data_IF_861694250353
#
_entry.id   IF_861694250353
#
_cell.length_a   1.000
_cell.length_b   1.000
_cell.length_c   1.000
_cell.angle_alpha   90.00
_cell.angle_beta   90.00
_cell.angle_gamma   90.00
#
_symmetry.space_group_name_H-M   'P 1'
#
loop_
_entity.id
_entity.type
_entity.pdbx_description
1 polymer ?
#
# COMPACT_ATOMS: atom_id res chain seq x y z
N UNK A 1 -35.48 22.93 -45.27
CA UNK A 1 -35.61 22.15 -44.28
C UNK A 1 -34.76 20.95 -43.91
N UNK A 2 -34.13 21.36 -42.96
CA UNK A 2 -33.13 20.41 -42.48
C UNK A 2 -32.59 21.32 -41.43
N UNK A 3 -33.58 21.25 -40.23
CA UNK A 3 -33.30 21.94 -38.72
C UNK A 3 -33.20 21.03 -37.90
N UNK A 4 -31.84 20.50 -37.84
CA UNK A 4 -31.66 20.12 -36.05
C UNK A 4 -30.00 20.36 -35.59
N UNK A 5 -30.38 21.93 -35.24
CA UNK A 5 -29.23 22.46 -34.38
C UNK A 5 -28.69 21.87 -33.23
N UNK A 6 -27.28 22.37 -32.95
CA UNK A 6 -26.69 22.01 -31.89
C UNK A 6 -27.29 22.23 -30.95
N UNK A 7 -27.54 21.73 -29.30
CA UNK A 7 -27.98 21.87 -28.67
C UNK A 7 -26.81 21.87 -27.41
N UNK A 8 -26.55 23.02 -27.47
CA UNK A 8 -26.30 23.57 -25.61
C UNK A 8 -25.44 23.01 -24.84
N UNK A 9 -24.41 22.82 -24.25
CA UNK A 9 -23.64 22.62 -23.26
C UNK A 9 -23.87 23.84 -22.09
N UNK A 10 -25.33 23.19 -20.84
CA UNK A 10 -25.08 23.86 -20.24
C UNK A 10 -25.54 23.48 -19.01
N UNK A 11 -24.99 22.20 -18.28
CA UNK A 11 -25.09 21.47 -17.50
C UNK A 11 -24.00 20.77 -15.98
N UNK A 12 -22.81 21.37 -16.27
CA UNK A 12 -21.97 21.24 -15.55
C UNK A 12 -21.60 21.71 -14.39
N UNK A 13 -22.02 22.80 -13.98
CA UNK A 13 -21.64 24.55 -12.85
C UNK A 13 -22.44 24.24 -11.87
N UNK A 14 -23.76 23.66 -11.64
CA UNK A 14 -24.49 23.80 -10.85
C UNK A 14 -24.25 23.32 -9.23
N UNK A 15 -23.75 22.06 -9.53
CA UNK A 15 -23.97 21.31 -8.14
C UNK A 15 -22.08 21.57 -7.56
N UNK A 16 -21.08 22.22 -8.10
CA UNK A 16 -20.17 22.59 -7.94
C UNK A 16 -20.21 23.81 -7.45
N UNK A 17 -20.95 24.74 -8.01
CA UNK A 17 -20.85 26.23 -7.17
C UNK A 17 -22.25 25.97 -5.92
N UNK A 18 -22.52 25.00 -5.98
CA UNK A 18 -23.49 24.80 -4.74
C UNK A 18 -22.74 24.49 -3.57
N UNK A 19 -21.79 23.16 -4.12
CA UNK A 19 -20.74 22.54 -2.98
C UNK A 19 -20.01 24.01 -2.35
N UNK A 20 -19.40 24.73 -3.43
CA UNK A 20 -18.37 25.91 -2.90
C UNK A 20 -19.33 26.77 -2.06
N UNK A 21 -20.24 26.94 -2.16
CA UNK A 21 -21.28 28.03 -1.41
C UNK A 21 -21.59 26.84 0.12
N UNK A 22 -21.45 25.64 -0.13
CA UNK A 22 -21.30 25.14 1.39
C UNK A 22 -20.74 25.16 2.13
N UNK A 23 -19.31 24.90 1.96
CA UNK A 23 -18.03 25.23 1.99
C UNK A 23 -17.31 26.55 2.74
N UNK A 24 -18.29 27.84 1.96
CA UNK A 24 -17.94 29.03 2.39
C UNK A 24 -18.54 29.07 3.65
N UNK A 25 -19.99 28.60 4.01
CA UNK A 25 -20.58 28.84 4.82
C UNK A 25 -20.21 28.09 6.16
N UNK A 26 -19.62 26.93 6.36
CA UNK A 26 -19.41 25.85 6.62
C UNK A 26 -17.58 26.78 8.10
N UNK A 27 -18.32 26.80 9.03
CA UNK A 27 -17.13 27.49 9.88
C UNK A 27 -16.25 26.45 10.57
N UNK A 28 -16.74 25.25 10.38
CA UNK A 28 -15.46 23.95 10.47
C UNK A 28 -15.84 22.68 9.64
N UNK A 29 -15.17 22.98 8.38
CA UNK A 29 -14.97 21.29 7.74
C UNK A 29 -14.25 20.86 7.42
N UNK A 30 -14.61 19.43 6.99
CA UNK A 30 -13.40 18.50 6.91
C UNK A 30 -13.70 17.49 5.79
N UNK A 31 -12.87 17.02 5.68
CA UNK A 31 -12.41 16.13 3.91
C UNK A 31 -12.18 14.86 4.17
N UNK A 32 -12.29 13.92 4.33
CA UNK A 32 -12.12 12.23 4.55
C UNK A 32 -11.37 12.17 3.13
N UNK A 33 -10.54 11.68 2.46
CA UNK A 33 -9.67 11.32 1.39
C UNK A 33 -9.12 9.98 1.15
N UNK A 34 -9.67 9.40 0.48
CA UNK A 34 -8.82 8.04 0.03
C UNK A 34 -7.52 8.15 -0.24
N UNK A 35 -6.23 7.46 0.12
CA UNK A 35 -4.52 7.05 0.00
C UNK A 35 -4.73 7.89 -2.27
N UNK A 36 -5.76 6.80 -2.71
CA UNK A 36 -5.60 6.48 -4.14
C UNK A 36 -5.95 7.62 -4.80
N UNK A 37 -6.29 9.08 -4.77
CA UNK A 37 -6.63 10.18 -5.13
C UNK A 37 -5.73 10.71 -6.30
N UNK A 38 -4.12 10.02 -6.25
CA UNK A 38 -2.92 10.07 -7.04
C UNK A 38 -2.88 11.95 -7.39
N UNK A 39 -3.21 12.31 -8.54
CA UNK A 39 -2.88 13.91 -8.62
C UNK A 39 -3.95 14.78 -8.33
N UNK A 40 -5.09 13.80 -7.33
CA UNK A 40 -5.94 14.98 -6.83
C UNK A 40 -5.54 15.54 -5.60
N UNK A 41 -4.50 14.62 -4.66
CA UNK A 41 -4.14 14.77 -3.68
C UNK A 41 -3.53 16.21 -3.05
N UNK A 42 -2.59 16.23 -4.45
CA UNK A 42 -1.56 17.50 -4.45
C UNK A 42 -2.47 19.07 -4.56
N UNK A 43 -3.98 18.80 -5.48
CA UNK A 43 -4.80 19.88 -5.15
C UNK A 43 -5.18 19.98 -4.26
N UNK A 44 -5.73 18.77 -3.43
CA UNK A 44 -6.23 18.75 -1.94
C UNK A 44 -5.56 19.54 -0.91
N UNK A 45 -4.30 19.12 -1.04
CA UNK A 45 -3.40 19.85 -0.07
C UNK A 45 -2.96 21.21 -0.62
N UNK A 46 -3.38 21.54 -1.52
CA UNK A 46 -3.13 22.76 -2.03
C UNK A 46 -4.32 23.83 -1.72
N UNK A 47 -5.61 23.32 -1.53
CA UNK A 47 -6.90 24.03 -1.54
C UNK A 47 -6.55 24.14 0.39
N UNK A 48 -5.95 23.38 0.86
CA UNK A 48 -5.52 23.44 2.42
C UNK A 48 -4.62 24.19 2.84
N UNK A 49 -3.96 24.63 2.04
CA UNK A 49 -2.29 25.48 2.03
C UNK A 49 -2.61 27.00 1.82
N UNK A 50 -3.23 26.82 0.61
CA UNK A 50 -3.16 28.30 -0.17
C UNK A 50 -4.59 28.52 -0.24
N UNK A 51 -5.02 29.90 0.75
CA UNK A 51 -6.03 30.50 0.28
C UNK A 51 -5.35 31.36 -0.97
N UNK A 52 -5.50 31.69 -1.88
CA UNK A 52 -4.78 32.62 -2.95
C UNK A 52 -4.51 33.81 -2.39
N UNK A 53 -3.81 34.87 -2.60
CA UNK A 53 -4.06 35.65 -2.45
C UNK A 53 -4.49 35.96 -3.11
N UNK A 54 -4.64 36.12 -4.40
CA UNK A 54 -6.11 36.39 -5.01
C UNK A 54 -7.41 36.08 -5.07
N UNK A 55 -7.69 35.39 -4.24
CA UNK A 55 -9.31 35.28 -3.47
C UNK A 55 -9.29 36.14 -2.55
N UNK A 56 -7.97 36.36 -2.00
CA UNK A 56 -7.73 37.68 -0.21
C UNK A 56 -8.64 39.03 -0.70
N UNK A 57 -7.86 39.38 -2.29
CA UNK A 57 -8.06 41.13 -2.31
C UNK A 57 -9.17 40.73 -3.25
N UNK A 58 -10.19 39.91 -3.18
CA UNK A 58 -11.27 40.35 -3.58
C UNK A 58 -12.71 40.15 -3.02
N UNK A 59 -12.22 40.67 -1.33
CA UNK A 59 -12.81 41.37 -0.38
C UNK A 59 -14.28 39.76 0.30
N UNK A 60 -13.88 39.13 -0.42
CA UNK A 60 -14.54 37.72 0.01
C UNK A 60 -13.91 36.77 0.61
N UNK A 61 -15.20 36.28 1.88
CA UNK A 61 -14.55 35.70 3.47
C UNK A 61 -13.72 34.88 3.46
N UNK A 62 -12.88 35.05 4.66
CA UNK A 62 -12.33 34.24 5.27
C UNK A 62 -12.40 33.12 4.80
N UNK A 63 -12.04 32.06 3.45
CA UNK A 63 -12.16 30.65 3.29
C UNK A 63 -11.50 29.66 4.81
N UNK A 64 -12.23 29.14 5.05
CA UNK A 64 -12.16 28.19 6.66
C UNK A 64 -11.62 27.08 5.55
N UNK A 65 -10.34 27.12 5.79
CA UNK A 65 -9.51 25.95 5.88
C UNK A 65 -9.87 24.56 5.89
N UNK A 66 -10.38 24.03 5.80
CA UNK A 66 -11.03 22.53 5.55
C UNK A 66 -9.78 21.80 6.08
N UNK A 67 -10.21 20.89 7.34
CA UNK A 67 -9.11 19.64 7.87
C UNK A 67 -9.16 18.69 6.75
N UNK A 68 -8.20 18.08 6.65
CA UNK A 68 -8.31 16.67 5.25
C UNK A 68 -7.26 16.03 6.05
N UNK A 69 -8.41 14.91 5.77
CA UNK A 69 -7.64 13.42 6.57
C UNK A 69 -7.28 12.08 6.19
N UNK A 70 -6.60 12.06 5.01
CA UNK A 70 -6.06 10.74 4.71
C UNK A 70 -6.57 9.74 5.22
N UNK A 71 -7.05 8.69 4.88
CA UNK A 71 -7.41 7.41 5.69
C UNK A 71 -7.03 6.38 4.89
N UNK A 72 -6.39 5.65 5.66
CA UNK A 72 -5.55 4.59 4.94
C UNK A 72 -5.89 3.18 4.95
N UNK A 73 -6.16 2.57 3.93
CA UNK A 73 -6.74 1.25 3.65
C UNK A 73 -6.41 0.16 4.57
N UNK A 74 -4.93 -0.17 4.82
CA UNK A 74 -3.81 -1.14 5.38
C UNK A 74 -4.21 -0.62 6.91
N UNK A 75 -4.24 -1.91 8.02
CA UNK A 75 -4.48 -1.03 9.41
C UNK A 75 -3.19 -0.99 9.99
N UNK A 76 -1.75 -1.44 9.12
CA UNK A 76 -0.82 -0.67 9.84
C UNK A 76 0.10 0.25 8.96
N UNK A 77 -0.89 0.80 7.83
CA UNK A 77 0.16 1.29 7.19
C UNK A 77 1.52 2.31 7.42
N UNK A 78 0.78 3.29 8.50
CA UNK A 78 1.23 4.47 9.81
C UNK A 78 2.59 3.29 9.74
N UNK A 79 2.17 2.37 10.48
CA UNK A 79 3.62 1.72 11.29
C UNK A 79 4.63 1.37 10.21
N UNK A 80 4.16 0.90 8.89
CA UNK A 80 5.00 0.35 7.93
C UNK A 80 6.45 1.87 8.00
N UNK A 81 5.22 2.82 7.65
CA UNK A 81 5.54 4.26 7.05
C UNK A 81 6.96 4.30 8.48
N UNK A 82 6.40 4.45 9.35
CA UNK A 82 7.15 4.79 10.82
C UNK A 82 8.42 3.82 10.98
N UNK A 83 8.52 2.69 10.39
CA UNK A 83 9.51 1.57 10.03
C UNK A 83 10.83 2.19 8.96
N UNK A 84 10.01 3.28 8.20
CA UNK A 84 11.26 3.46 6.59
C UNK A 84 10.80 2.45 5.81
N UNK A 85 9.92 1.43 5.89
CA UNK A 85 9.86 0.66 4.89
C UNK A 85 8.76 1.60 3.67
N UNK A 86 9.71 2.39 2.62
CA UNK A 86 8.73 2.80 1.86
C UNK A 86 9.78 3.04 0.61
N UNK A 87 9.09 3.41 -0.79
CA UNK A 87 9.41 3.37 -2.17
C UNK A 87 10.36 4.44 -2.48
N UNK A 88 11.11 5.21 -1.43
CA UNK A 88 11.60 6.52 -2.01
C UNK A 88 11.68 7.24 -2.97
N UNK A 89 9.63 7.39 -3.11
CA UNK A 89 9.36 7.94 -4.52
C UNK A 89 9.37 7.75 -5.83
N UNK A 90 9.69 6.19 -5.90
CA UNK A 90 9.35 5.02 -7.08
C UNK A 90 8.27 4.49 -6.86
N UNK A 91 7.33 3.73 -7.91
CA UNK A 91 6.41 3.15 -7.82
C UNK A 91 6.85 1.82 -7.83
N UNK A 92 6.26 0.77 -7.25
CA UNK A 92 6.61 -0.72 -7.04
C UNK A 92 6.65 -1.24 -8.54
N UNK A 93 6.32 -0.61 -9.69
CA UNK A 93 6.98 -1.49 -10.92
C UNK A 93 7.89 -0.51 -11.25
N UNK A 94 8.43 0.74 -11.09
CA UNK A 94 9.82 1.52 -11.75
C UNK A 94 10.44 0.99 -10.40
N UNK A 95 10.36 0.17 -8.90
CA UNK A 95 11.56 -0.55 -8.35
C UNK A 95 11.94 -1.89 -9.08
N UNK A 96 10.89 -2.42 -10.08
CA UNK A 96 11.16 -4.12 -9.98
C UNK A 96 11.46 -3.81 -11.93
N UNK A 97 10.83 -2.96 -12.73
CA UNK A 97 10.89 -3.09 -14.18
C UNK A 97 12.44 -2.67 -14.39
N UNK A 98 13.05 -3.43 -14.65
CA UNK A 98 14.67 -3.42 -15.37
C UNK A 98 14.23 -2.90 -16.62
N UNK A 99 13.48 -3.11 -17.57
CA UNK A 99 13.03 -2.98 -18.52
C UNK A 99 12.55 -2.05 -19.47
N UNK A 100 12.27 -0.98 -19.65
CA UNK A 100 11.89 0.20 -20.39
C UNK A 100 13.05 1.36 -21.21
N UNK A 101 14.26 0.84 -21.29
CA UNK A 101 15.05 0.92 -22.60
C UNK A 101 16.00 0.14 -22.95
N UNK A 102 16.70 0.10 -24.31
CA UNK A 102 17.86 -0.73 -24.51
C UNK A 102 19.06 -0.35 -23.64
N UNK A 103 18.99 1.54 -23.66
CA UNK A 103 20.01 2.33 -23.39
C UNK A 103 20.12 2.39 -21.42
N UNK A 104 18.68 2.06 -20.87
CA UNK A 104 19.34 1.84 -19.57
C UNK A 104 18.73 0.60 -18.58
N UNK A 105 19.66 -0.25 -19.43
CA UNK A 105 19.79 -1.64 -18.74
C UNK A 105 20.84 -1.49 -17.66
N UNK A 106 21.89 -0.19 -17.46
CA UNK A 106 22.98 -0.08 -16.57
C UNK A 106 22.57 0.45 -15.16
N UNK A 107 21.01 0.63 -15.13
CA UNK A 107 20.60 1.29 -14.08
C UNK A 107 19.28 0.65 -13.21
N UNK A 108 18.97 -0.60 -13.44
CA UNK A 108 18.24 -1.62 -12.19
C UNK A 108 18.93 -2.64 -12.01
N UNK A 109 19.93 -3.09 -11.09
CA UNK A 109 20.49 -4.32 -11.21
C UNK A 109 19.78 -5.27 -9.88
N UNK A 110 18.28 -5.35 -10.12
CA UNK A 110 17.84 -5.81 -9.23
C UNK A 110 17.07 -7.31 -9.76
N UNK A 111 17.93 -8.64 -9.12
CA UNK A 111 18.08 -9.69 -10.37
C UNK A 111 17.25 -11.08 -9.03
N UNK A 112 17.16 -9.88 -7.85
CA UNK A 112 16.06 -11.02 -6.89
C UNK A 112 15.03 -10.11 -6.06
N UNK A 113 13.98 -10.93 -6.60
CA UNK A 113 12.69 -10.05 -5.89
C UNK A 113 12.61 -11.23 -4.53
N UNK A 114 12.35 -10.31 -3.46
CA UNK A 114 11.88 -11.39 -2.63
C UNK A 114 10.67 -10.60 -2.03
N UNK A 115 9.48 -10.60 -2.27
CA UNK A 115 8.07 -10.50 -2.22
C UNK A 115 7.38 -11.20 -0.52
N UNK A 116 6.84 -10.02 0.36
CA UNK A 116 6.79 -10.38 0.95
C UNK A 116 5.30 -9.93 1.62
N UNK A 117 4.41 -11.01 2.06
CA UNK A 117 2.92 -11.30 2.41
C UNK A 117 1.86 -10.58 1.06
N UNK A 118 0.87 -10.03 1.21
CA UNK A 118 0.27 -9.53 -0.04
C UNK A 118 0.49 -7.86 -0.38
N UNK A 119 1.18 -8.05 -2.22
CA UNK A 119 1.21 -6.92 -2.55
C UNK A 119 1.20 -6.84 -3.99
N UNK A 120 0.89 -5.79 -4.77
CA UNK A 120 -0.01 -5.64 -5.82
C UNK A 120 0.79 -5.82 -7.00
N UNK A 121 1.62 -7.17 -7.36
CA UNK A 121 2.09 -7.97 -8.20
C UNK A 121 1.15 -9.51 -7.98
N UNK A 122 0.98 -9.92 -9.63
CA UNK A 122 0.38 -11.19 -9.16
C UNK A 122 1.47 -11.58 -10.07
N UNK A 123 2.29 -11.09 -11.40
CA UNK A 123 2.93 -11.96 -12.14
C UNK A 123 4.85 -11.46 -11.44
N UNK A 124 5.52 -12.40 -12.17
CA UNK A 124 7.35 -12.14 -11.83
C UNK A 124 7.37 -10.89 -12.92
N UNK A 125 7.96 -10.14 -12.63
CA UNK A 125 8.42 -9.05 -13.44
C UNK A 125 9.54 -9.46 -14.20
N UNK A 126 9.77 -9.03 -15.43
CA UNK A 126 10.76 -9.48 -16.53
C UNK A 126 11.99 -9.03 -16.01
N UNK A 127 12.80 -10.28 -16.71
CA UNK A 127 14.47 -9.84 -15.98
C UNK A 127 14.76 -10.29 -14.31
N UNK A 128 13.87 -10.47 -13.52
CA UNK A 128 13.94 -10.84 -11.99
C UNK A 128 14.48 -12.22 -12.71
N UNK A 129 16.06 -12.68 -11.82
CA UNK A 129 16.75 -13.45 -12.35
C UNK A 129 16.04 -14.53 -11.01
N UNK A 130 15.97 -14.53 -9.68
CA UNK A 130 15.15 -15.05 -8.43
C UNK A 130 14.22 -14.68 -8.01
N UNK A 131 13.11 -15.52 -7.62
CA UNK A 131 11.72 -15.28 -6.73
C UNK A 131 11.56 -15.32 -5.73
N UNK A 132 11.44 -15.08 -4.72
CA UNK A 132 11.58 -15.42 -3.21
C UNK A 132 10.20 -14.98 -2.61
N UNK A 133 9.25 -15.99 -2.31
CA UNK A 133 7.99 -15.40 -1.57
C UNK A 133 7.68 -15.67 -0.71
N UNK A 134 7.47 -15.13 0.51
CA UNK A 134 7.13 -15.25 1.67
C UNK A 134 5.34 -14.67 1.91
N UNK A 135 4.62 -15.39 2.24
CA UNK A 135 2.90 -15.23 1.95
C UNK A 135 2.47 -16.82 2.89
N UNK A 136 1.88 -16.60 3.64
CA UNK A 136 0.41 -17.22 4.39
C UNK A 136 -0.35 -18.19 3.52
N UNK A 137 -0.43 -17.77 2.06
CA UNK A 137 -1.16 -18.47 1.47
C UNK A 137 -0.62 -18.64 -0.16
N UNK A 138 -0.97 -19.63 -0.88
CA UNK A 138 -0.34 -19.93 -2.55
C UNK A 138 -1.21 -19.08 -3.37
N UNK A 139 -0.22 -17.52 -3.55
CA UNK A 139 -1.36 -16.64 -4.47
C UNK A 139 -0.40 -16.62 -5.83
N UNK A 140 -0.81 -16.11 -6.99
CA UNK A 140 -0.48 -16.08 -8.25
C UNK A 140 1.00 -15.80 -8.34
N UNK A 141 1.79 -15.01 -7.50
CA UNK A 141 2.86 -14.27 -7.32
C UNK A 141 3.84 -15.56 -6.79
N UNK A 142 3.59 -16.50 -6.10
CA UNK A 142 3.53 -17.47 -4.90
C UNK A 142 4.22 -18.71 -5.56
N UNK A 143 2.89 -18.70 -6.74
CA UNK A 143 2.95 -19.98 -7.77
C UNK A 143 4.23 -20.39 -8.64
N UNK A 144 5.06 -18.86 -8.92
CA UNK A 144 6.01 -18.50 -9.85
C UNK A 144 6.91 -18.16 -9.38
N UNK A 145 7.38 -18.70 -8.09
CA UNK A 145 8.36 -18.19 -7.21
C UNK A 145 9.54 -19.55 -7.05
N UNK A 146 10.98 -19.15 -7.03
CA UNK A 146 11.58 -19.99 -7.30
C UNK A 146 11.71 -20.84 -5.66
N UNK A 147 11.60 -19.82 -4.21
CA UNK A 147 11.42 -20.71 -3.20
C UNK A 147 10.02 -19.57 -2.65
N UNK A 148 9.48 -20.31 -1.72
CA UNK A 148 8.30 -20.31 -0.65
C UNK A 148 8.62 -19.92 0.73
N UNK A 149 8.26 -19.34 1.18
CA UNK A 149 8.58 -19.17 2.59
C UNK A 149 7.60 -19.14 3.31
N UNK A 150 6.31 -20.23 4.39
CA UNK A 150 5.32 -20.07 4.80
C UNK A 150 5.52 -19.50 5.78
N UNK A 151 4.91 -18.13 5.88
CA UNK A 151 4.44 -17.33 7.16
C UNK A 151 3.48 -17.77 7.64
N UNK A 152 2.98 -17.50 8.88
CA UNK A 152 2.15 -17.17 9.73
C UNK A 152 0.61 -16.34 9.29
N UNK A 153 -0.50 -16.71 9.03
CA UNK A 153 -1.28 -15.43 8.68
C UNK A 153 -1.98 -15.12 9.86
N UNK A 154 -2.73 -14.00 10.39
CA UNK A 154 -2.78 -12.80 10.75
C UNK A 154 -3.29 -13.30 11.91
N UNK A 155 -4.06 -14.62 12.41
CA UNK A 155 -4.51 -14.84 13.42
C UNK A 155 -3.60 -15.58 14.18
N UNK A 156 -2.17 -16.43 13.33
CA UNK A 156 -1.28 -16.58 14.25
C UNK A 156 -0.22 -16.26 14.54
N UNK A 157 -0.15 -14.64 14.37
CA UNK A 157 0.87 -13.54 14.70
C UNK A 157 0.43 -13.18 15.67
N UNK A 158 1.17 -12.91 16.39
CA UNK A 158 1.00 -11.30 17.63
C UNK A 158 2.66 -10.35 17.24
N UNK A 159 2.24 -8.97 17.98
CA UNK A 159 3.01 -7.66 17.28
C UNK A 159 2.31 -6.90 17.95
N UNK A 160 2.42 -5.50 17.35
CA UNK A 160 2.06 -4.35 17.55
C UNK A 160 1.72 -3.70 16.21
N UNK A 161 0.27 -3.28 15.95
CA UNK A 161 0.05 -1.99 14.57
C UNK A 161 0.28 -0.52 15.49
N UNK A 162 0.19 0.25 14.24
CA UNK A 162 -0.19 1.71 14.93
C UNK A 162 -1.11 2.23 14.48
N UNK A 163 -1.87 2.82 14.44
CA UNK A 163 -3.85 2.72 13.86
C UNK A 163 -3.60 4.14 13.45
N UNK A 164 -4.04 5.11 12.62
CA UNK A 164 -4.30 5.78 11.88
C UNK A 164 -3.95 7.35 12.95
N UNK A 165 -4.29 7.04 14.23
CA UNK A 165 -4.45 8.36 15.45
C UNK A 165 -2.74 7.97 16.03
N UNK A 166 -2.02 7.09 15.72
CA UNK A 166 -0.58 6.69 15.88
C UNK A 166 -0.78 6.10 17.30
N UNK A 167 -1.67 5.50 17.65
CA UNK A 167 -1.77 4.67 18.72
C UNK A 167 -0.97 3.13 18.87
N UNK A 168 -0.44 2.61 19.52
CA UNK A 168 0.27 1.28 19.68
C UNK A 168 -0.95 0.72 20.02
N UNK A 169 -1.51 -0.37 19.16
CA UNK A 169 -2.60 -1.65 19.65
C UNK A 169 -1.46 -3.03 19.67
N UNK A 170 -2.14 -3.69 20.59
CA UNK A 170 -0.90 -4.89 20.59
C UNK A 170 -2.19 -6.05 20.03
N UNK A 171 -1.70 -6.83 19.12
CA UNK A 171 -2.04 -8.12 18.61
C UNK A 171 -1.88 -9.20 18.83
N UNK A 172 -2.54 -10.10 19.67
CA UNK A 172 -2.16 -11.17 20.14
C UNK A 172 -2.64 -12.25 19.56
N UNK A 173 -1.84 -13.47 19.46
CA UNK A 173 -2.09 -14.81 18.50
C UNK A 173 -3.28 -15.06 19.18
N UNK A 174 -4.27 -15.78 18.21
CA UNK A 174 -5.75 -16.37 18.66
C UNK A 174 -5.48 -17.53 18.00
N UNK A 175 -4.71 -18.12 17.17
CA UNK A 175 -4.59 -20.04 17.11
C UNK A 175 -3.39 -20.16 17.09
N UNK A 176 -2.72 -21.33 17.20
CA UNK A 176 -1.60 -21.53 16.43
C UNK A 176 -1.23 -21.76 15.28
N UNK A 177 0.50 -21.24 14.72
CA UNK A 177 0.48 -21.28 13.28
C UNK A 177 -0.01 -23.19 12.92
N UNK A 178 -0.31 -22.89 11.35
CA UNK A 178 -0.32 -24.10 11.21
C UNK A 178 1.02 -24.50 10.40
N UNK A 179 1.27 -25.86 10.50
CA UNK A 179 2.28 -26.71 10.28
C UNK A 179 3.58 -25.88 10.11
N UNK A 180 4.43 -25.89 9.35
CA UNK A 180 5.85 -25.08 9.20
C UNK A 180 5.59 -23.80 9.27
N UNK A 181 4.64 -22.88 9.36
CA UNK A 181 4.55 -21.71 9.24
C UNK A 181 5.38 -20.82 10.29
N UNK A 182 6.06 -20.10 9.90
CA UNK A 182 6.46 -18.79 10.89
C UNK A 182 5.96 -17.83 11.24
N UNK A 183 6.83 -16.95 11.97
CA UNK A 183 6.15 -15.53 11.62
C UNK A 183 7.07 -15.15 10.92
N UNK A 184 6.38 -13.97 10.43
CA UNK A 184 7.12 -13.03 9.11
C UNK A 184 8.71 -12.45 10.10
N UNK A 185 8.91 -12.22 11.38
CA UNK A 185 9.61 -12.19 12.13
C UNK A 185 10.43 -13.25 12.36
N UNK A 186 10.21 -14.13 12.38
CA UNK A 186 11.01 -15.45 12.51
C UNK A 186 11.97 -15.88 11.96
N UNK A 187 10.91 -15.86 10.59
CA UNK A 187 11.75 -16.47 9.58
C UNK A 187 13.13 -15.25 9.16
N UNK A 188 13.06 -13.47 9.36
CA UNK A 188 14.17 -12.90 8.91
C UNK A 188 14.95 -13.46 10.38
N UNK A 189 15.06 -13.64 11.29
CA UNK A 189 15.75 -14.04 12.21
C UNK A 189 16.61 -15.43 11.82
N UNK A 190 15.70 -16.51 11.47
CA UNK A 190 16.74 -17.39 10.88
C UNK A 190 17.96 -17.09 9.50
N UNK A 191 17.25 -16.23 8.76
CA UNK A 191 18.06 -15.72 7.90
C UNK A 191 18.88 -15.01 8.17
N UNK A 192 18.95 -14.18 9.28
CA UNK A 192 19.83 -13.29 9.55
C UNK A 192 20.77 -14.36 10.25
N UNK A 193 20.56 -15.57 11.00
CA UNK A 193 21.80 -16.56 11.31
C UNK A 193 22.19 -16.59 10.57
N UNK A 194 21.78 -17.41 9.66
CA UNK A 194 22.40 -18.08 8.58
C UNK A 194 23.47 -16.96 8.14
N UNK A 195 23.02 -15.81 7.53
CA UNK A 195 23.89 -14.87 7.29
C UNK A 195 25.57 -14.21 7.99
N UNK A 196 25.13 -15.07 9.15
CA UNK A 196 26.41 -14.54 10.69
C UNK A 196 26.27 -13.20 10.94
N UNK A 197 24.96 -12.71 11.00
CA UNK A 197 24.40 -11.41 11.65
C UNK A 197 23.46 -11.72 12.19
N UNK A 198 22.97 -12.14 13.04
CA UNK A 198 22.03 -12.51 14.11
C UNK A 198 21.39 -11.15 14.50
N UNK A 199 20.18 -11.38 14.40
CA UNK A 199 19.04 -10.21 14.86
C UNK A 199 18.78 -10.60 16.19
N UNK A 200 18.26 -9.56 17.09
CA UNK A 200 18.09 -9.90 18.20
C UNK A 200 16.48 -10.38 18.77
N UNK A 201 16.28 -11.46 19.41
CA UNK A 201 15.17 -12.16 19.42
C UNK A 201 14.09 -11.18 20.53
N UNK A 202 14.11 -10.05 20.44
CA UNK A 202 13.18 -8.67 20.93
C UNK A 202 12.53 -8.18 20.47
N UNK A 203 11.43 -8.39 20.53
CA UNK A 203 10.34 -7.27 19.08
C UNK A 203 10.65 -5.80 19.75
N UNK A 204 9.86 -5.41 18.69
CA UNK A 204 10.28 -3.55 18.77
C UNK A 204 9.71 -4.01 20.18
N UNK A 205 10.20 -2.77 20.81
CA UNK A 205 10.03 -2.55 22.32
C UNK A 205 9.07 -1.26 22.18
N UNK A 206 8.34 -0.90 23.36
CA UNK A 206 7.44 0.13 23.15
C UNK A 206 8.37 1.25 23.26
N UNK A 207 9.76 1.38 23.79
CA UNK A 207 11.08 2.70 23.60
C UNK A 207 11.15 2.62 22.39
N UNK A 208 11.36 1.63 21.57
CA UNK A 208 11.90 1.93 20.13
C UNK A 208 10.53 2.35 19.21
N UNK A 209 9.03 1.96 19.18
CA UNK A 209 7.87 2.47 18.56
C UNK A 209 7.89 4.00 19.19
N UNK A 210 7.82 4.55 20.12
CA UNK A 210 7.40 5.40 20.43
C UNK A 210 9.17 6.62 19.70
N UNK A 211 9.98 6.08 19.66
CA UNK A 211 11.18 6.44 19.22
C UNK A 211 10.76 6.81 17.89
N UNK A 212 10.24 6.01 17.22
CA UNK A 212 9.90 5.92 15.48
C UNK A 212 8.60 6.98 15.56
N UNK A 213 8.19 6.68 16.18
CA UNK A 213 6.48 7.73 16.56
C UNK A 213 7.19 9.43 16.62
N UNK A 214 8.18 9.54 17.05
CA UNK A 214 8.77 11.10 17.03
C UNK A 214 9.90 11.11 15.94
N UNK A 215 9.88 10.01 15.30
CA UNK A 215 10.97 10.57 14.60
C UNK A 215 10.16 11.47 13.14
N UNK A 216 10.50 12.75 12.79
CA UNK A 216 10.20 12.92 10.98
C UNK A 216 10.87 12.59 10.11
N UNK A 217 10.13 11.60 9.64
CA UNK A 217 10.51 11.31 8.34
C UNK A 217 10.63 12.17 7.30
N UNK A 218 12.11 12.42 6.80
CA UNK A 218 11.79 13.79 5.94
C UNK A 218 11.78 13.29 4.73
N UNK A 219 10.14 13.33 4.12
CA UNK A 219 9.64 12.64 3.07
C UNK A 219 10.31 13.56 1.88
N UNK A 220 11.44 13.45 0.89
CA UNK A 220 12.12 13.85 -0.20
C UNK A 220 10.78 13.82 -1.39
N UNK A 221 10.28 14.87 -1.11
CA UNK A 221 9.02 14.74 -2.41
C UNK A 221 10.17 15.29 -3.83
N UNK A 222 9.98 14.67 -4.73
CA UNK A 222 10.28 15.18 -6.10
C UNK A 222 8.71 15.38 -7.13
N UNK A 223 8.74 16.66 -7.70
CA UNK A 223 7.86 17.08 -8.48
C UNK A 223 7.45 15.63 -9.28
N UNK A 224 5.74 15.55 -8.58
CA UNK A 224 5.36 14.65 -9.47
C UNK A 224 5.29 14.70 -11.10
N UNK A 225 5.76 14.11 -11.86
CA UNK A 225 5.52 14.21 -13.41
C UNK A 225 4.38 12.73 -13.64
N UNK A 226 3.04 13.47 -14.32
CA UNK A 226 1.71 12.43 -14.73
C UNK A 226 2.79 11.17 -15.62
N UNK A 227 2.90 10.30 -15.58
CA UNK A 227 3.59 9.47 -16.10
C UNK A 227 2.05 8.50 -16.80
N UNK A 228 2.28 8.50 -18.50
CA UNK A 228 0.89 7.93 -18.99
C UNK A 228 0.97 6.19 -18.83
N UNK A 229 1.32 5.55 -17.90
CA UNK A 229 1.85 4.18 -17.95
C UNK A 229 1.11 3.94 -16.20
N UNK A 230 1.26 4.94 -15.17
CA UNK A 230 0.24 5.08 -14.17
C UNK A 230 -0.44 4.89 -13.70
N UNK A 231 -1.22 3.86 -14.01
CA UNK A 231 -2.48 3.24 -13.92
C UNK A 231 -2.65 2.22 -13.95
N UNK A 232 -2.38 1.83 -12.74
CA UNK A 232 -2.82 0.93 -11.68
C UNK A 232 -4.24 0.95 -11.31
N UNK A 233 -5.43 0.10 -11.99
CA UNK A 233 -6.18 -0.33 -11.77
C UNK A 233 -6.60 -0.21 -10.18
N UNK A 234 -7.46 1.03 -9.49
CA UNK A 234 -7.46 0.84 -7.92
C UNK A 234 -8.07 -0.68 -8.44
N UNK A 235 -9.07 -1.02 -8.89
CA UNK A 235 -10.03 -2.26 -8.99
C UNK A 235 -8.97 -3.12 -8.91
N UNK A 236 -8.53 -4.02 -9.63
CA UNK A 236 -7.09 -4.40 -9.70
C UNK A 236 -6.47 -4.43 -8.24
N UNK A 237 -6.03 -2.99 -7.67
CA UNK A 237 -4.98 -3.55 -6.41
C UNK A 237 -5.85 -3.66 -5.69
N UNK A 238 -7.18 -3.39 -5.52
CA UNK A 238 -8.09 -3.74 -4.20
C UNK A 238 -8.30 -5.41 -4.51
N UNK A 239 -8.57 -5.68 -5.52
CA UNK A 239 -8.59 -7.39 -6.03
C UNK A 239 -7.52 -8.08 -5.42
N UNK A 240 -6.24 -7.69 -5.87
CA UNK A 240 -4.93 -8.32 -6.06
C UNK A 240 -5.04 -8.41 -4.37
N UNK A 241 -5.45 -7.31 -3.36
CA UNK A 241 -5.19 -7.40 -1.96
C UNK A 241 -6.04 -8.02 -1.31
N UNK A 242 -7.23 -8.25 -1.81
CA UNK A 242 -8.27 -9.09 -1.48
C UNK A 242 -8.22 -10.63 -1.73
N UNK A 243 -7.53 -10.82 -2.76
CA UNK A 243 -7.68 -12.30 -3.64
C UNK A 243 -7.17 -13.63 -2.60
N UNK A 244 -6.47 -12.87 -1.78
CA UNK A 244 -6.00 -13.85 -0.73
C UNK A 244 -7.33 -14.40 0.26
N UNK A 245 -8.19 -13.57 0.66
CA UNK A 245 -9.63 -13.57 1.34
C UNK A 245 -10.90 -14.10 0.57
N UNK A 246 -10.77 -13.73 -0.79
CA UNK A 246 -12.04 -13.91 -1.57
C UNK A 246 -11.64 -15.02 -1.99
N UNK A 247 -10.29 -15.41 -2.86
CA UNK A 247 -9.76 -16.70 -3.32
C UNK A 247 -9.34 -17.80 -2.41
N UNK A 248 -8.60 -17.74 -1.51
CA UNK A 248 -8.06 -18.28 -1.13
C UNK A 248 -9.13 -19.03 0.35
N UNK A 249 -9.32 -20.13 -0.54
CA UNK A 249 -10.36 -20.98 0.44
C UNK A 249 -9.09 -22.22 1.50
N UNK A 250 -9.23 -21.65 2.74
CA UNK A 250 -7.96 -22.09 3.50
C UNK A 250 -8.48 -23.97 3.54
N UNK A 251 -9.91 -23.96 3.68
CA UNK A 251 -10.15 -25.45 3.64
C UNK A 251 -10.17 -26.32 2.45
N UNK A 252 -10.19 -25.84 1.10
CA UNK A 252 -9.82 -26.55 0.17
C UNK A 252 -8.34 -26.46 -0.20
N UNK A 253 -7.48 -26.03 0.06
CA UNK A 253 -5.94 -26.02 0.27
C UNK A 253 -5.48 -27.06 1.53
N UNK A 254 -6.21 -27.39 2.60
CA UNK A 254 -5.75 -28.07 3.39
C UNK A 254 -6.27 -29.63 2.71
N UNK A 255 -7.29 -29.91 2.05
CA UNK A 255 -7.82 -30.63 1.49
C UNK A 255 -6.76 -31.32 0.28
N UNK A 256 -6.32 -30.53 -0.27
CA UNK A 256 -5.76 -30.61 -1.31
C UNK A 256 -4.03 -31.73 -1.02
N UNK A 257 -3.93 -30.65 0.11
CA UNK A 257 -2.31 -30.66 1.32
C UNK A 257 -2.77 -32.45 1.34
N UNK A 258 -3.47 -32.85 1.97
CA UNK A 258 -4.21 -34.15 2.34
C UNK A 258 -4.03 -35.07 1.43
N UNK A 259 -4.61 -34.52 0.72
CA UNK A 259 -5.09 -35.69 -1.42
C UNK A 259 -3.32 -35.90 -1.91
N UNK A 260 -2.23 -35.09 -1.64
CA UNK A 260 -0.82 -35.20 -2.05
C UNK A 260 -0.24 -35.83 -1.22
N UNK A 261 -0.36 -35.45 -0.02
CA UNK A 261 0.21 -36.54 1.00
C UNK A 261 -0.22 -38.00 0.50
N UNK A 262 -1.10 -38.36 0.60
CA UNK A 262 -1.76 -39.73 0.31
C UNK A 262 -1.30 -40.05 -0.48
N UNK A 263 -0.83 -39.60 -1.74
CA UNK A 263 -0.01 -40.47 -2.96
C UNK A 263 1.18 -40.75 -2.98
N UNK A 264 1.67 -39.66 -2.03
CA UNK A 264 3.26 -39.64 -2.19
C UNK A 264 3.89 -41.08 -1.05
N UNK A 265 2.50 -41.60 -0.13
CA UNK A 265 2.55 -42.77 0.78
C UNK A 265 2.24 -44.19 0.55
N UNK A 266 2.09 -44.29 -0.99
CA UNK A 266 1.43 -45.33 -1.96
C UNK A 266 2.32 -45.75 -2.94
#
# INVERSE_FOLDING_TARGET
MDDRGEGEGGGENSELTEAVALFEKARNSVIFTSPSLYGASANIALVTRHSPASLREAGQASLVTPKVVAVPLESNAKGVILMGLMSEGESYKEMVDIAKSKEQRAKSDVKVLYAIGEIPLNRRPDGIDFLIVQNSHMTELATQADIVLPSTATFESEGTIVDYLGRIKYVHKAVEPAGEARSHREIFIEISKVMGKPLIKSGAKDTDIKKALKSKIKITSKPFKKKEWLDINPEEMIESINASVINGSRLLWLKETEEAWKVSIT
#
